data_IF_047700984132
#
_entry.id   IF_047700984132
#
_cell.length_a   1.000
_cell.length_b   1.000
_cell.length_c   1.000
_cell.angle_alpha   90.00
_cell.angle_beta   90.00
_cell.angle_gamma   90.00
#
_symmetry.space_group_name_H-M   'P 1'
#
loop_
_entity.id
_entity.type
_entity.pdbx_description
1 polymer ?
#
# COMPACT_ATOMS: atom_id res chain seq x y z
N UNK A 1 -21.06 51.14 -26.03
CA UNK A 1 -20.67 49.56 -26.26
C UNK A 1 -21.43 49.00 -25.05
N UNK A 2 -22.29 47.93 -25.24
CA UNK A 2 -22.88 47.38 -24.72
C UNK A 2 -22.55 46.58 -23.58
N UNK A 3 -22.80 46.59 -22.23
CA UNK A 3 -22.17 45.25 -21.65
C UNK A 3 -22.23 44.24 -22.15
N UNK A 4 -21.97 42.99 -21.54
CA UNK A 4 -22.10 41.20 -21.54
C UNK A 4 -23.31 41.03 -21.18
N UNK A 5 -24.33 41.12 -20.94
CA UNK A 5 -25.32 39.66 -20.10
C UNK A 5 -24.47 38.91 -19.08
N UNK A 6 -24.33 39.39 -17.42
CA UNK A 6 -24.03 38.35 -16.49
C UNK A 6 -25.14 37.06 -16.91
N UNK A 7 -24.36 35.79 -17.02
CA UNK A 7 -25.01 34.63 -16.52
C UNK A 7 -25.43 34.64 -15.61
N UNK A 8 -27.43 34.25 -15.87
CA UNK A 8 -27.98 34.45 -14.11
C UNK A 8 -28.23 32.87 -14.14
N UNK A 9 -27.35 32.09 -14.55
CA UNK A 9 -27.44 30.22 -14.06
C UNK A 9 -26.96 30.15 -12.40
N UNK A 10 -27.97 30.35 -10.89
CA UNK A 10 -27.10 29.84 -10.33
C UNK A 10 -26.67 28.24 -10.67
N UNK A 11 -25.85 27.85 -10.46
CA UNK A 11 -25.44 26.42 -10.31
C UNK A 11 -25.27 26.41 -9.54
N UNK A 12 -26.59 25.20 -9.09
CA UNK A 12 -26.74 24.53 -7.83
C UNK A 12 -25.48 24.07 -7.31
N UNK A 13 -24.73 24.43 -6.01
CA UNK A 13 -23.50 23.60 -5.85
C UNK A 13 -24.13 22.08 -5.21
N UNK A 14 -23.30 21.32 -5.96
CA UNK A 14 -23.61 19.69 -6.37
C UNK A 14 -22.75 19.60 -4.48
N UNK A 15 -23.60 18.25 -4.24
CA UNK A 15 -23.11 17.71 -2.78
C UNK A 15 -22.57 16.34 -2.65
N UNK A 16 -21.64 16.00 -2.80
CA UNK A 16 -21.22 14.71 -2.87
C UNK A 16 -21.87 13.78 -1.91
N UNK A 17 -22.74 13.81 -0.93
CA UNK A 17 -23.00 12.68 -0.14
C UNK A 17 -24.53 12.75 -0.38
N UNK A 18 -25.35 13.31 -1.65
CA UNK A 18 -26.43 13.31 -1.83
C UNK A 18 -26.67 11.98 -2.94
N UNK A 19 -25.41 12.10 -3.62
CA UNK A 19 -24.99 10.91 -4.72
C UNK A 19 -26.11 9.54 -3.91
N UNK A 20 -26.64 8.19 -4.65
CA UNK A 20 -26.76 7.22 -4.41
C UNK A 20 -25.51 6.73 -4.09
N UNK A 21 -25.33 5.57 -3.01
CA UNK A 21 -24.08 4.80 -2.21
C UNK A 21 -23.53 3.82 -3.46
N UNK A 22 -24.03 3.52 -4.64
CA UNK A 22 -22.92 2.95 -5.28
C UNK A 22 -22.32 3.65 -5.97
N UNK A 23 -22.47 5.16 -6.67
CA UNK A 23 -21.86 5.83 -7.09
C UNK A 23 -21.00 6.52 -6.28
N UNK A 24 -21.06 6.55 -5.31
CA UNK A 24 -20.11 7.41 -4.06
C UNK A 24 -19.00 6.13 -3.70
N UNK A 25 -19.74 4.74 -3.59
CA UNK A 25 -18.42 3.33 -3.58
C UNK A 25 -17.29 3.43 -4.87
N UNK A 26 -18.20 3.66 -6.60
CA UNK A 26 -17.45 3.90 -7.45
C UNK A 26 -16.70 5.07 -7.75
N UNK A 27 -17.06 6.09 -6.92
CA UNK A 27 -15.69 6.91 -7.26
C UNK A 27 -14.94 7.20 -5.89
N UNK A 28 -15.09 6.53 -5.22
CA UNK A 28 -13.98 5.66 -4.08
C UNK A 28 -12.93 5.21 -5.27
N UNK A 29 -13.47 3.91 -5.16
CA UNK A 29 -12.49 2.91 -6.20
C UNK A 29 -12.05 3.49 -7.07
N UNK A 30 -12.50 4.41 -7.98
CA UNK A 30 -11.62 5.34 -9.00
C UNK A 30 -10.83 6.02 -8.11
N UNK A 31 -11.00 6.58 -7.68
CA UNK A 31 -10.37 6.95 -6.73
C UNK A 31 -8.85 6.97 -5.71
N UNK A 32 -8.89 5.38 -5.53
CA UNK A 32 -8.30 4.75 -4.28
C UNK A 32 -7.11 3.51 -5.28
N UNK A 33 -7.64 3.36 -6.41
CA UNK A 33 -7.28 2.34 -7.08
C UNK A 33 -5.94 2.97 -8.14
N UNK A 34 -4.92 2.35 -7.73
CA UNK A 34 -4.01 2.79 -8.66
C UNK A 34 -3.67 1.32 -9.74
N UNK A 35 -3.28 1.89 -11.12
CA UNK A 35 -3.13 0.94 -11.89
C UNK A 35 -1.44 -0.06 -11.97
N UNK A 36 -0.90 0.27 -10.88
CA UNK A 36 1.15 -0.50 -10.72
C UNK A 36 0.52 -0.46 -9.10
N UNK A 37 1.18 -1.83 -9.34
CA UNK A 37 1.44 -1.91 -6.83
C UNK A 37 2.16 -0.94 -6.88
N UNK A 38 1.65 -0.66 -5.55
CA UNK A 38 2.25 -0.03 -4.53
C UNK A 38 3.25 -0.72 -3.55
N UNK A 39 4.35 -0.13 -4.17
CA UNK A 39 6.04 -0.59 -3.91
C UNK A 39 6.64 -0.21 -2.22
N UNK A 40 6.48 -1.15 -1.32
CA UNK A 40 6.82 -0.62 -0.01
C UNK A 40 8.32 -1.39 0.25
N UNK A 41 9.03 -0.52 -0.36
CA UNK A 41 10.45 -0.21 -0.20
C UNK A 41 11.29 0.96 0.52
N UNK A 42 12.57 0.94 0.78
CA UNK A 42 13.54 1.75 1.04
C UNK A 42 13.98 1.55 -0.12
N UNK A 43 14.45 3.07 -0.61
CA UNK A 43 15.61 2.96 -2.01
C UNK A 43 17.06 3.32 -1.30
N UNK A 44 17.77 2.50 -0.44
CA UNK A 44 18.90 2.62 -0.04
C UNK A 44 19.82 3.20 -1.15
N UNK A 45 20.36 4.54 -1.27
CA UNK A 45 21.00 5.73 -2.06
C UNK A 45 22.32 5.22 -1.08
N UNK A 46 23.39 4.77 -0.66
CA UNK A 46 24.78 5.26 0.10
C UNK A 46 25.11 6.50 0.02
N UNK A 47 24.71 7.67 -0.97
CA UNK A 47 25.49 8.87 -1.00
C UNK A 47 24.64 9.72 -0.21
N UNK A 48 25.10 9.82 0.44
CA UNK A 48 24.62 11.41 1.85
C UNK A 48 24.91 12.86 1.35
N UNK A 49 24.11 12.94 1.29
CA UNK A 49 23.64 14.68 1.40
C UNK A 49 22.74 15.25 1.13
N UNK A 50 21.31 14.83 0.60
CA UNK A 50 19.84 15.62 0.82
C UNK A 50 19.43 14.21 0.87
N UNK A 51 17.43 14.59 2.09
CA UNK A 51 16.84 13.73 2.26
C UNK A 51 16.55 12.87 0.67
N UNK A 52 17.62 11.62 0.88
CA UNK A 52 17.56 11.22 -0.62
C UNK A 52 16.64 10.38 -0.91
N UNK A 53 15.88 10.10 -2.04
CA UNK A 53 14.64 9.88 -2.51
C UNK A 53 13.91 9.09 -1.58
N UNK A 54 14.75 7.67 -1.24
CA UNK A 54 14.29 6.91 0.07
C UNK A 54 13.47 7.52 1.23
N UNK A 55 14.42 8.33 1.73
CA UNK A 55 14.11 8.86 3.17
C UNK A 55 12.32 9.11 2.68
N UNK A 56 12.71 10.19 1.98
CA UNK A 56 11.09 10.35 1.17
C UNK A 56 10.24 10.04 0.76
N UNK A 57 10.54 8.75 0.29
CA UNK A 57 9.90 7.53 -0.60
C UNK A 57 9.28 6.92 1.20
N UNK A 58 10.07 6.51 1.85
CA UNK A 58 9.84 5.75 3.44
C UNK A 58 9.04 6.50 4.12
N UNK A 59 9.31 8.13 3.90
CA UNK A 59 8.47 9.16 4.98
C UNK A 59 7.09 9.34 4.39
N UNK A 60 7.04 9.28 3.01
CA UNK A 60 5.85 9.26 2.41
C UNK A 60 5.04 7.86 2.57
N UNK A 61 5.28 6.89 2.40
CA UNK A 61 4.89 5.44 2.78
C UNK A 61 4.54 5.45 4.33
N UNK A 62 5.25 5.90 5.22
CA UNK A 62 5.21 5.83 7.02
C UNK A 62 4.36 7.11 7.81
N UNK A 63 4.59 8.46 6.69
CA UNK A 63 2.95 9.46 7.03
C UNK A 63 1.82 9.13 6.14
N UNK A 64 1.50 8.14 5.28
CA UNK A 64 0.60 7.85 4.39
C UNK A 64 0.40 8.33 3.52
N UNK A 65 1.34 10.04 3.29
CA UNK A 65 1.48 10.33 1.96
C UNK A 65 1.30 9.44 0.72
N UNK A 66 0.97 8.48 0.82
CA UNK A 66 0.60 7.69 -0.36
C UNK A 66 -0.58 7.15 0.09
N UNK A 67 -1.20 7.33 0.61
CA UNK A 67 -2.77 7.32 0.85
C UNK A 67 -3.90 8.92 -0.05
N UNK A 68 -4.35 7.78 -0.53
CA UNK A 68 -5.40 8.53 -1.45
C UNK A 68 -6.08 10.03 -0.73
N UNK A 69 -5.48 10.96 -1.40
CA UNK A 69 -6.34 12.46 -0.59
C UNK A 69 -8.00 11.64 0.15
N UNK A 70 -8.65 11.25 -0.67
CA UNK A 70 -9.94 10.62 -0.52
C UNK A 70 -9.88 10.03 0.96
N UNK A 71 -9.19 9.32 0.96
CA UNK A 71 -9.02 8.50 2.24
C UNK A 71 -8.83 9.78 3.67
N UNK A 72 -8.05 10.65 3.33
CA UNK A 72 -7.48 11.81 4.61
C UNK A 72 -8.72 12.93 4.95
N UNK A 73 -9.93 12.57 3.83
CA UNK A 73 -10.61 13.14 4.16
C UNK A 73 -11.69 13.45 5.27
N UNK A 74 -13.39 13.40 5.42
CA UNK A 74 -14.13 13.36 6.61
C UNK A 74 -14.10 11.87 6.90
N UNK A 75 -14.58 11.58 7.86
CA UNK A 75 -14.90 9.85 8.51
C UNK A 75 -15.50 9.22 7.81
N UNK A 76 -16.50 9.95 6.81
CA UNK A 76 -17.47 8.87 6.23
C UNK A 76 -16.76 8.62 4.92
N UNK A 77 -16.26 9.28 3.86
CA UNK A 77 -15.35 8.69 3.08
C UNK A 77 -14.46 7.77 3.39
N UNK A 78 -13.27 8.72 4.90
CA UNK A 78 -12.30 7.35 5.28
C UNK A 78 -12.76 6.18 5.72
N UNK A 79 -13.89 6.17 5.81
CA UNK A 79 -14.35 4.52 6.10
C UNK A 79 -14.28 3.31 5.38
N UNK A 80 -14.81 4.04 4.00
CA UNK A 80 -14.87 3.08 2.58
C UNK A 80 -14.20 2.74 1.45
N UNK A 81 -12.73 4.42 1.91
CA UNK A 81 -12.09 4.40 1.22
C UNK A 81 -10.98 4.17 1.65
N UNK A 82 -10.51 4.05 2.90
CA UNK A 82 -9.30 3.46 3.31
C UNK A 82 -9.55 1.10 3.33
N UNK A 83 -11.03 1.03 3.55
CA UNK A 83 -11.00 -0.26 3.12
C UNK A 83 -10.54 -0.84 1.22
N UNK A 84 -11.65 0.09 0.82
CA UNK A 84 -11.12 0.01 -0.79
C UNK A 84 -9.48 0.09 -0.91
N UNK A 85 -8.88 1.23 -0.66
CA UNK A 85 -7.76 0.83 -0.76
C UNK A 85 -6.81 -0.07 -0.37
N UNK A 86 -6.96 -0.86 0.61
CA UNK A 86 -5.87 -1.74 1.15
C UNK A 86 -6.43 -3.36 0.37
N UNK A 87 -7.61 -3.58 -0.14
CA UNK A 87 -8.54 -4.40 -0.68
C UNK A 87 -7.68 -4.91 -1.98
N UNK A 88 -8.54 -3.19 -2.65
CA UNK A 88 -8.10 -3.31 -4.50
C UNK A 88 -7.19 -3.22 -4.92
N UNK A 89 -6.11 -2.50 -3.83
CA UNK A 89 -4.99 -2.10 -4.59
C UNK A 89 -3.79 -3.34 -4.50
N UNK A 90 -2.85 -3.61 -5.38
CA UNK A 90 -1.86 -4.73 -4.78
C UNK A 90 -1.20 -4.10 -4.59
N UNK A 91 -0.15 -4.57 -3.67
CA UNK A 91 1.04 -3.58 -2.70
C UNK A 91 2.78 -5.20 -2.89
N UNK A 92 3.37 -4.40 -2.79
CA UNK A 92 4.50 -5.66 -3.10
C UNK A 92 5.57 -5.19 -2.19
N UNK A 93 6.42 -5.83 -1.13
CA UNK A 93 7.40 -5.45 -0.29
C UNK A 93 8.48 -6.21 -0.51
N UNK A 94 9.77 -5.93 -0.33
CA UNK A 94 10.82 -6.81 -0.30
C UNK A 94 11.06 -7.11 1.03
N UNK A 95 11.37 -8.16 1.07
CA UNK A 95 12.02 -8.98 2.77
C UNK A 95 13.57 -9.77 2.88
N UNK A 96 14.44 -9.60 1.68
CA UNK A 96 15.51 -9.97 2.14
C UNK A 96 16.75 -8.87 1.38
N UNK A 97 17.69 -9.07 1.85
CA UNK A 97 19.05 -8.36 1.71
C UNK A 97 19.82 -8.78 1.81
N UNK A 98 20.86 -9.15 1.47
CA UNK A 98 22.42 -9.04 2.09
C UNK A 98 22.42 -9.27 3.29
N UNK A 99 22.15 -7.96 3.97
CA UNK A 99 22.24 -7.39 5.38
C UNK A 99 20.87 -7.62 6.09
N UNK A 100 20.48 -8.81 7.15
CA UNK A 100 19.15 -8.98 7.72
C UNK A 100 18.83 -8.04 8.74
N UNK A 101 19.22 -6.70 8.50
CA UNK A 101 19.31 -5.86 9.32
C UNK A 101 18.49 -4.57 8.73
N UNK A 102 18.42 -4.36 7.76
CA UNK A 102 17.99 -3.08 7.37
C UNK A 102 16.57 -2.92 6.80
N UNK A 103 16.02 -4.25 5.51
CA UNK A 103 14.60 -3.74 4.88
C UNK A 103 13.49 -4.42 5.52
N UNK A 104 13.59 -5.44 6.29
CA UNK A 104 12.03 -5.96 7.10
C UNK A 104 11.93 -5.55 8.51
N UNK A 105 12.59 -3.89 9.03
CA UNK A 105 12.17 -2.97 9.70
C UNK A 105 11.18 -2.52 9.10
N UNK A 106 11.54 -1.78 7.61
CA UNK A 106 10.35 -0.82 7.35
C UNK A 106 9.30 -1.68 6.78
N UNK A 107 9.53 -2.55 6.45
CA UNK A 107 7.85 -3.80 6.54
C UNK A 107 7.54 -4.14 7.26
N UNK A 108 7.90 -4.16 8.32
CA UNK A 108 7.44 -4.86 9.75
C UNK A 108 6.46 -3.33 10.31
N UNK A 109 7.49 -2.13 10.12
CA UNK A 109 6.63 -0.70 10.83
C UNK A 109 5.75 -0.31 9.96
N UNK A 110 5.70 -0.55 8.50
CA UNK A 110 4.89 -0.28 7.94
C UNK A 110 3.58 -1.01 8.35
N UNK A 111 3.66 -2.22 8.43
CA UNK A 111 2.33 -2.87 8.86
C UNK A 111 1.99 -2.99 10.31
N UNK A 112 2.62 -2.42 11.17
CA UNK A 112 2.11 -1.90 11.93
C UNK A 112 1.14 -0.75 12.45
N UNK A 113 2.10 -0.07 11.54
CA UNK A 113 1.29 1.64 11.45
C UNK A 113 -0.21 1.38 10.64
N UNK A 114 -0.28 0.33 9.35
CA UNK A 114 -1.44 0.50 9.52
C UNK A 114 -2.52 -0.66 10.17
N UNK A 115 -1.76 -1.50 11.18
CA UNK A 115 -2.67 -1.61 12.32
C UNK A 115 -4.02 -2.49 11.76
N UNK A 116 -4.75 -2.48 12.51
CA UNK A 116 -6.17 -3.58 12.28
C UNK A 116 -6.87 -3.03 10.74
N UNK A 117 -6.36 -2.24 10.28
CA UNK A 117 -6.07 -2.22 8.65
C UNK A 117 -5.64 -3.07 7.66
N UNK A 118 -4.53 -3.90 7.91
CA UNK A 118 -3.83 -5.23 7.67
C UNK A 118 -4.62 -5.89 7.44
N UNK A 119 -6.30 -6.66 7.88
CA UNK A 119 -6.92 -7.42 7.67
C UNK A 119 -7.85 -7.15 6.24
N UNK A 120 -7.78 -5.76 5.42
CA UNK A 120 -8.27 -5.79 4.38
C UNK A 120 -6.97 -6.01 3.17
N UNK A 121 -5.86 -6.44 3.49
CA UNK A 121 -4.69 -6.85 2.67
C UNK A 121 -5.30 -7.68 2.08
N UNK A 122 -5.51 -7.78 0.51
CA UNK A 122 -5.76 -8.84 -0.57
C UNK A 122 -4.83 -9.20 -0.95
N UNK A 123 -3.85 -8.41 -1.76
CA UNK A 123 -2.63 -8.56 -2.43
C UNK A 123 -1.59 -8.40 -2.20
N UNK A 124 -1.11 -8.09 -1.19
CA UNK A 124 0.08 -8.51 -0.62
C UNK A 124 1.62 -8.95 -1.28
N UNK A 125 1.90 -8.68 -2.05
CA UNK A 125 3.56 -9.52 -2.57
C UNK A 125 4.82 -9.28 -1.59
N UNK A 126 5.29 -10.46 -0.82
CA UNK A 126 6.40 -9.94 -0.63
C UNK A 126 7.78 -11.07 -1.92
N UNK A 127 8.92 -10.06 -1.80
CA UNK A 127 9.54 -10.64 -3.05
C UNK A 127 11.35 -10.62 -2.15
N UNK A 128 11.79 -11.78 -2.64
CA UNK A 128 13.11 -11.99 -2.47
C UNK A 128 14.29 -10.84 -3.30
N UNK A 129 14.29 -9.86 -2.95
CA UNK A 129 15.00 -9.00 -4.01
C UNK A 129 16.01 -9.43 -4.21
N UNK A 130 17.13 -9.82 -3.32
CA UNK A 130 18.43 -10.75 -3.87
C UNK A 130 18.19 -11.97 -5.14
N UNK A 131 17.20 -12.76 -4.86
CA UNK A 131 16.96 -13.51 -5.60
C UNK A 131 16.48 -13.00 -7.36
N UNK A 132 15.55 -12.15 -7.10
CA UNK A 132 15.08 -11.33 -8.36
C UNK A 132 16.29 -10.83 -9.09
N UNK A 133 17.58 -10.14 -8.39
CA UNK A 133 18.29 -9.49 -9.50
C UNK A 133 19.42 -9.99 -9.47
N UNK A 134 20.17 -11.37 -8.55
CA UNK A 134 21.05 -11.57 -9.18
C UNK A 134 21.15 -13.56 -9.22
N UNK A 135 19.79 -13.74 -9.44
CA UNK A 135 19.53 -15.01 -9.42
C UNK A 135 19.14 -16.05 -8.02
N UNK A 136 19.48 -17.66 -8.30
CA UNK A 136 19.20 -18.07 -7.16
C UNK A 136 20.66 -18.10 -6.47
N UNK A 137 20.83 -16.97 -5.66
CA UNK A 137 22.12 -17.02 -4.79
C UNK A 137 22.31 -17.97 -3.61
N UNK A 138 21.94 -18.64 -3.52
CA UNK A 138 22.31 -19.82 -2.52
C UNK A 138 21.87 -20.08 -0.82
N UNK A 139 20.95 -19.33 -0.73
CA UNK A 139 20.84 -18.54 0.70
C UNK A 139 19.24 -18.22 0.88
N UNK A 140 18.08 -18.39 0.20
CA UNK A 140 17.35 -18.08 0.24
C UNK A 140 16.15 -18.20 1.14
N UNK A 141 16.25 -19.69 1.68
CA UNK A 141 15.61 -20.58 2.60
C UNK A 141 15.42 -19.97 3.82
N UNK A 142 16.65 -19.79 4.39
CA UNK A 142 16.50 -18.36 5.76
C UNK A 142 15.79 -17.14 5.64
N UNK A 143 15.76 -16.73 4.59
CA UNK A 143 14.91 -15.24 4.91
C UNK A 143 13.60 -15.70 4.53
N UNK A 144 12.76 -16.61 3.93
CA UNK A 144 11.32 -16.54 3.87
C UNK A 144 11.23 -17.42 5.57
N UNK A 145 11.78 -18.30 5.65
CA UNK A 145 11.43 -18.59 7.27
C UNK A 145 11.37 -18.04 8.36
N UNK A 146 12.68 -16.63 8.27
CA UNK A 146 12.44 -15.68 8.87
C UNK A 146 11.21 -14.86 8.82
N UNK A 147 11.00 -14.24 7.80
CA UNK A 147 9.99 -13.72 7.16
C UNK A 147 8.97 -14.43 7.63
N UNK A 148 8.12 -15.82 7.33
CA UNK A 148 7.19 -16.54 7.89
C UNK A 148 6.88 -16.77 9.04
N UNK A 149 8.03 -16.44 10.08
CA UNK A 149 7.89 -16.40 11.23
C UNK A 149 7.56 -14.92 11.89
N UNK A 150 7.92 -14.04 11.58
CA UNK A 150 7.57 -12.63 11.77
C UNK A 150 6.47 -12.32 11.40
N UNK A 151 5.82 -13.05 10.17
CA UNK A 151 4.59 -12.68 9.72
C UNK A 151 3.81 -13.29 10.73
N UNK A 152 3.80 -14.78 10.59
CA UNK A 152 2.94 -15.72 11.40
C UNK A 152 2.50 -15.27 12.54
N UNK A 153 3.28 -14.85 13.42
CA UNK A 153 3.28 -14.06 14.79
C UNK A 153 2.65 -12.72 14.28
N UNK A 154 2.32 -11.78 13.54
CA UNK A 154 1.11 -10.97 13.42
C UNK A 154 -0.42 -11.70 12.31
N UNK A 155 -0.40 -12.81 12.67
CA UNK A 155 -1.44 -13.49 12.29
C UNK A 155 -1.41 -13.81 10.39
N UNK A 156 -0.08 -13.87 9.99
CA UNK A 156 -0.70 -13.76 7.91
C UNK A 156 0.02 -14.97 7.85
N UNK A 157 -0.72 -15.51 6.92
CA UNK A 157 -0.40 -16.61 6.22
C UNK A 157 0.44 -16.39 4.57
N UNK A 158 1.24 -17.27 4.83
CA UNK A 158 1.95 -16.94 3.71
C UNK A 158 2.30 -17.89 2.15
N UNK A 159 1.73 -17.49 1.21
CA UNK A 159 1.69 -18.95 0.09
C UNK A 159 2.49 -18.50 -1.30
N UNK A 160 3.13 -19.52 -1.51
CA UNK A 160 3.94 -19.60 -2.64
C UNK A 160 3.05 -19.03 -3.80
N UNK A 161 3.62 -18.08 -4.47
CA UNK A 161 3.37 -17.71 -5.94
C UNK A 161 3.78 -18.54 -6.80
N UNK A 162 2.47 -19.14 -7.70
CA UNK A 162 2.42 -20.24 -8.75
C UNK A 162 3.13 -19.54 -9.94
N UNK A 163 4.20 -20.28 -10.65
CA UNK A 163 5.24 -19.46 -11.57
C UNK A 163 6.01 -18.13 -11.61
N UNK A 164 5.59 -17.51 -10.19
CA UNK A 164 6.37 -16.33 -9.90
C UNK A 164 7.41 -16.97 -8.87
N UNK A 165 8.98 -16.68 -9.84
CA UNK A 165 10.52 -17.05 -8.69
C UNK A 165 10.68 -16.17 -7.79
N UNK A 166 10.55 -16.53 -6.95
CA UNK A 166 10.70 -16.06 -5.57
C UNK A 166 9.71 -14.84 -5.35
N UNK A 167 8.77 -15.39 -5.54
CA UNK A 167 6.88 -14.00 -4.92
C UNK A 167 6.21 -15.30 -4.00
N UNK A 168 6.21 -14.68 -2.96
CA UNK A 168 4.97 -14.68 -1.81
C UNK A 168 3.62 -14.10 -1.95
N UNK A 169 2.84 -14.76 -1.81
CA UNK A 169 1.77 -14.04 -1.08
C UNK A 169 1.26 -14.01 0.17
N UNK A 170 0.90 -12.68 1.30
CA UNK A 170 0.63 -12.57 2.35
C UNK A 170 -0.45 -12.29 2.47
N UNK A 171 -1.65 -12.51 3.50
CA UNK A 171 -2.92 -12.98 3.55
C UNK A 171 -3.19 -12.75 4.88
N UNK A 172 -3.73 -11.90 5.43
CA UNK A 172 -4.31 -11.39 6.43
C UNK A 172 -6.01 -12.15 6.93
N UNK A 173 -5.79 -13.67 7.58
CA UNK A 173 -7.51 -13.86 7.37
C UNK A 173 -8.19 -12.94 8.94
N UNK A 174 -9.26 -13.00 7.94
CA UNK A 174 -10.41 -11.86 8.96
C UNK A 174 -10.41 -12.85 9.94
N UNK A 175 -10.55 -12.38 11.19
CA UNK A 175 -10.76 -13.41 12.42
C UNK A 175 -12.44 -12.21 12.34
N UNK A 176 -12.86 -14.16 12.55
CA UNK A 176 -14.19 -13.46 12.85
C UNK A 176 -14.50 -13.44 14.33
N UNK A 177 -14.87 -12.28 14.51
CA UNK A 177 -15.56 -12.21 15.27
C UNK A 177 -17.00 -13.07 16.16
#
# INVERSE_FOLDING_TARGET
>A
MSSPPEPSGTAGTFRLFDLPREILLHIIDLAVVQSEPIVIRIIYYPDNRSLTSSQRAYRALMTGENQPAISKTCRALRKDAIKAFYRLNEFQADHCTHSDHEYWPVFRDWLDRIGANRRYLRNLRTRDWMSYNYGPVGGSDGCLERCRSKLGAKGAVITKVEGEDYTWMVCFPEVTD
#
